data_IF_247978051927
#
_entry.id   IF_247978051927
#
_cell.length_a   1.000
_cell.length_b   1.000
_cell.length_c   1.000
_cell.angle_alpha   90.00
_cell.angle_beta   90.00
_cell.angle_gamma   90.00
#
_symmetry.space_group_name_H-M   'P 1'
#
loop_
_entity.id
_entity.type
_entity.pdbx_description
1 polymer ?
#
# COMPACT_ATOMS: atom_id res chain seq x y z
N UNK A 1 8.53 -14.86 81.95
CA UNK A 1 9.48 -14.37 81.51
C UNK A 1 10.53 -15.42 80.44
N UNK A 2 10.36 -15.44 79.46
CA UNK A 2 11.15 -16.16 78.76
C UNK A 2 10.18 -16.45 77.29
N UNK A 3 10.08 -15.37 76.14
CA UNK A 3 9.77 -15.35 74.71
C UNK A 3 10.25 -14.55 74.44
N UNK A 4 11.37 -13.86 74.63
CA UNK A 4 12.32 -12.67 73.88
C UNK A 4 13.43 -12.82 73.24
N UNK A 5 13.79 -13.61 73.43
CA UNK A 5 15.40 -14.25 73.02
C UNK A 5 15.50 -15.50 71.81
N UNK A 6 14.68 -15.74 71.46
CA UNK A 6 14.45 -16.76 70.11
C UNK A 6 14.16 -16.13 68.87
N UNK A 7 13.91 -14.76 68.92
CA UNK A 7 13.24 -13.74 67.81
C UNK A 7 14.98 -12.95 66.76
N UNK A 8 15.64 -12.76 68.08
CA UNK A 8 16.50 -12.00 67.40
C UNK A 8 17.98 -12.52 66.82
N UNK A 9 18.21 -14.08 67.16
CA UNK A 9 18.73 -15.15 66.09
C UNK A 9 18.42 -15.40 64.56
N UNK A 10 16.77 -14.70 64.18
CA UNK A 10 16.43 -15.42 62.86
C UNK A 10 16.61 -13.86 62.14
N UNK A 11 17.17 -13.12 62.80
CA UNK A 11 16.61 -11.58 61.61
C UNK A 11 18.34 -11.52 61.07
N UNK A 12 19.49 -12.13 61.04
CA UNK A 12 20.54 -11.97 60.53
C UNK A 12 20.42 -13.44 59.37
N UNK A 13 19.40 -14.35 59.71
CA UNK A 13 19.48 -15.42 58.78
C UNK A 13 18.68 -14.86 57.67
N UNK A 14 17.40 -13.78 57.97
CA UNK A 14 16.82 -13.75 56.91
C UNK A 14 17.02 -12.35 56.30
N UNK A 15 17.95 -11.60 56.78
CA UNK A 15 18.73 -10.86 56.40
C UNK A 15 19.72 -11.22 55.04
N UNK A 16 20.07 -12.31 55.25
CA UNK A 16 21.35 -13.14 54.59
C UNK A 16 20.32 -13.84 53.22
N UNK A 17 19.09 -14.02 53.69
CA UNK A 17 18.73 -15.24 52.83
C UNK A 17 17.55 -14.19 51.80
N UNK A 18 17.15 -12.84 52.19
CA UNK A 18 16.63 -11.79 51.28
C UNK A 18 18.06 -10.82 50.21
N UNK A 19 19.03 -10.78 50.71
CA UNK A 19 20.00 -10.20 50.19
C UNK A 19 20.63 -11.51 48.75
N UNK A 20 20.45 -12.89 49.18
CA UNK A 20 21.05 -13.60 48.19
C UNK A 20 19.92 -14.01 47.10
N UNK A 21 18.26 -13.76 47.54
CA UNK A 21 17.25 -13.89 46.69
C UNK A 21 17.52 -12.20 45.87
N UNK A 22 18.05 -11.50 46.16
CA UNK A 22 18.35 -10.21 45.46
C UNK A 22 19.41 -10.43 44.80
N UNK A 23 20.57 -10.36 44.70
CA UNK A 23 21.74 -10.91 43.59
C UNK A 23 20.82 -12.36 43.28
N UNK A 24 20.12 -13.08 43.04
CA UNK A 24 19.46 -14.21 42.24
C UNK A 24 19.07 -13.42 41.21
N UNK A 25 17.98 -12.78 41.28
CA UNK A 25 16.80 -11.89 40.44
C UNK A 25 17.80 -10.89 40.11
N UNK A 26 18.38 -9.86 40.33
CA UNK A 26 19.39 -9.02 39.75
C UNK A 26 20.62 -10.05 38.64
N UNK A 27 21.13 -11.38 39.00
CA UNK A 27 21.85 -11.90 38.07
C UNK A 27 21.05 -12.62 36.80
N UNK A 28 20.17 -13.04 36.96
CA UNK A 28 18.73 -13.28 36.54
C UNK A 28 18.45 -12.52 35.44
N UNK A 29 18.08 -11.64 35.81
CA UNK A 29 17.12 -10.55 35.12
C UNK A 29 18.12 -9.73 34.23
N UNK A 30 19.80 -9.01 34.82
CA UNK A 30 20.97 -9.29 34.26
C UNK A 30 21.23 -9.87 33.05
N UNK A 31 21.17 -11.25 33.03
CA UNK A 31 21.48 -12.30 32.41
C UNK A 31 20.34 -12.39 31.14
N UNK A 32 19.35 -12.62 31.83
CA UNK A 32 17.57 -12.52 30.24
C UNK A 32 17.85 -11.10 29.69
N UNK A 33 18.60 -9.95 30.18
CA UNK A 33 19.10 -8.47 29.28
C UNK A 33 19.98 -8.31 28.90
N UNK A 34 21.07 -8.99 28.73
CA UNK A 34 22.42 -9.22 28.10
C UNK A 34 22.38 -10.46 27.07
N UNK A 35 21.30 -11.52 27.14
CA UNK A 35 21.04 -12.20 26.26
C UNK A 35 19.84 -11.70 24.76
N UNK A 36 19.13 -10.52 25.57
CA UNK A 36 18.01 -10.18 24.40
C UNK A 36 18.71 -8.81 23.98
N UNK A 37 20.22 -8.27 24.29
CA UNK A 37 20.66 -7.71 23.42
C UNK A 37 21.61 -8.31 22.48
N UNK A 38 22.28 -9.12 23.09
CA UNK A 38 23.15 -9.74 22.24
C UNK A 38 22.85 -10.73 21.08
N UNK A 39 21.20 -10.78 21.28
CA UNK A 39 19.87 -11.46 20.42
C UNK A 39 19.55 -9.90 19.52
N UNK A 40 19.60 -9.44 19.80
CA UNK A 40 19.41 -7.92 18.87
C UNK A 40 20.39 -7.80 18.17
N UNK A 41 21.45 -7.76 18.30
CA UNK A 41 22.92 -7.15 18.01
C UNK A 41 23.33 -8.24 16.62
N UNK A 42 23.50 -9.52 17.10
CA UNK A 42 24.01 -10.67 16.34
C UNK A 42 22.59 -10.53 14.99
N UNK A 43 21.46 -10.07 15.27
CA UNK A 43 20.03 -10.07 14.08
C UNK A 43 20.10 -8.67 13.47
N UNK A 44 21.00 -7.94 13.70
CA UNK A 44 21.02 -6.68 13.28
C UNK A 44 22.39 -6.67 12.00
N UNK A 45 23.31 -7.02 13.00
CA UNK A 45 24.90 -7.59 12.15
C UNK A 45 24.71 -8.71 10.91
N UNK A 46 23.95 -9.57 11.43
CA UNK A 46 23.59 -11.05 10.26
C UNK A 46 22.79 -10.59 9.20
N UNK A 47 21.89 -9.94 9.41
CA UNK A 47 21.14 -9.13 8.16
C UNK A 47 22.00 -8.14 6.78
N UNK A 48 23.20 -7.57 7.36
CA UNK A 48 24.17 -6.68 6.52
C UNK A 48 25.49 -7.62 6.14
N UNK A 49 26.16 -8.59 6.75
CA UNK A 49 27.50 -9.29 6.78
C UNK A 49 27.41 -10.42 5.87
N UNK A 50 26.61 -11.33 5.47
CA UNK A 50 26.23 -12.57 5.09
C UNK A 50 26.05 -12.35 3.73
N UNK A 51 26.85 -12.73 2.53
CA UNK A 51 26.78 -13.02 1.22
C UNK A 51 26.16 -14.44 0.68
N UNK A 52 25.69 -14.97 2.08
CA UNK A 52 24.98 -16.13 1.47
C UNK A 52 23.63 -16.25 2.50
N UNK A 53 22.62 -15.82 1.82
CA UNK A 53 21.25 -15.97 2.41
C UNK A 53 20.27 -14.70 2.75
N UNK A 54 20.46 -13.61 1.62
CA UNK A 54 19.58 -12.39 1.89
C UNK A 54 18.23 -12.60 2.02
N UNK A 55 17.13 -12.79 2.50
CA UNK A 55 16.08 -12.81 2.66
C UNK A 55 15.78 -12.75 1.40
N UNK A 56 14.81 -13.45 0.70
CA UNK A 56 14.08 -13.15 -0.58
C UNK A 56 13.62 -11.74 -0.55
N UNK A 57 13.01 -11.30 0.87
CA UNK A 57 12.48 -9.89 0.60
C UNK A 57 13.06 -9.12 0.37
N UNK A 58 14.62 -8.77 0.69
CA UNK A 58 15.66 -7.80 0.62
C UNK A 58 15.59 -7.30 -1.29
N UNK A 59 15.71 -8.24 -1.58
CA UNK A 59 15.75 -8.47 -3.02
C UNK A 59 14.70 -7.34 -4.10
N UNK A 60 13.50 -7.56 -2.89
CA UNK A 60 11.99 -6.73 -3.76
C UNK A 60 12.08 -5.36 -3.49
N UNK A 61 12.55 -4.54 -2.18
CA UNK A 61 12.86 -3.52 -2.04
C UNK A 61 14.33 -2.38 -2.99
N UNK A 62 15.16 -3.15 -3.38
CA UNK A 62 16.09 -2.65 -3.97
C UNK A 62 15.54 -1.27 -4.77
N UNK A 63 14.29 -1.45 -5.69
CA UNK A 63 14.09 -0.34 -6.02
C UNK A 63 13.84 1.23 -5.33
N UNK A 64 13.79 0.80 -4.11
CA UNK A 64 13.54 2.09 -2.99
C UNK A 64 14.83 2.48 -2.32
N UNK A 65 14.86 4.25 -2.42
CA UNK A 65 15.70 4.39 -1.01
C UNK A 65 15.56 3.77 0.03
N UNK A 66 16.95 3.53 0.83
CA UNK A 66 16.45 3.07 1.92
C UNK A 66 15.68 4.14 2.95
N UNK A 67 16.27 5.23 3.56
CA UNK A 67 15.85 6.00 4.20
C UNK A 67 14.10 6.19 4.01
N UNK A 68 13.15 6.10 2.66
CA UNK A 68 12.10 5.63 2.53
C UNK A 68 11.70 4.63 3.33
N UNK A 69 12.44 3.47 3.71
CA UNK A 69 11.81 2.22 3.82
C UNK A 69 12.08 2.39 5.11
N UNK A 70 12.94 3.01 6.35
CA UNK A 70 12.87 2.78 7.35
C UNK A 70 11.97 3.95 8.07
N UNK A 71 12.18 5.24 7.94
CA UNK A 71 11.55 5.94 8.60
C UNK A 71 10.04 5.89 8.58
N UNK A 72 9.36 5.05 7.81
CA UNK A 72 8.02 4.47 7.55
C UNK A 72 7.97 3.29 7.80
N UNK A 73 8.52 2.23 8.37
CA UNK A 73 7.99 0.54 8.37
C UNK A 73 8.34 0.15 9.97
N UNK A 74 7.43 1.36 10.76
CA UNK A 74 7.33 0.75 12.28
C UNK A 74 6.29 -0.41 12.43
N UNK A 75 5.77 -0.71 11.65
CA UNK A 75 5.29 -2.33 11.40
C UNK A 75 5.57 -3.30 11.07
N UNK A 76 6.92 -3.39 11.06
CA UNK A 76 7.49 -4.74 10.50
C UNK A 76 7.21 -5.86 11.95
N UNK A 77 6.50 -7.11 11.30
CA UNK A 77 6.36 -8.02 11.87
C UNK A 77 7.67 -8.61 12.16
N UNK A 78 7.92 -8.56 13.78
CA UNK A 78 8.89 -9.96 13.91
C UNK A 78 8.15 -11.22 14.54
N UNK A 79 9.01 -12.20 13.57
CA UNK A 79 8.55 -13.70 13.91
C UNK A 79 8.73 -13.76 15.23
N UNK A 80 7.75 -14.40 16.46
CA UNK A 80 7.77 -14.68 17.59
C UNK A 80 9.49 -15.74 17.80
N UNK A 81 9.58 -16.69 16.72
CA UNK A 81 10.82 -17.70 16.80
C UNK A 81 10.75 -17.82 14.88
N UNK A 82 12.48 -18.09 15.31
CA UNK A 82 12.97 -18.30 13.38
C UNK A 82 12.18 -19.53 12.99
N UNK A 83 11.60 -19.40 12.06
CA UNK A 83 10.97 -20.75 11.26
C UNK A 83 12.40 -21.14 10.57
N UNK A 84 12.62 -22.30 11.46
CA UNK A 84 13.52 -23.51 11.38
C UNK A 84 13.37 -23.66 9.84
N UNK A 85 13.85 -23.80 8.74
CA UNK A 85 13.44 -24.66 7.45
C UNK A 85 13.21 -25.85 7.46
N UNK A 86 11.67 -26.17 7.94
CA UNK A 86 10.90 -27.42 7.36
C UNK A 86 10.64 -27.05 6.20
N UNK A 87 10.70 -28.14 5.39
CA UNK A 87 9.98 -27.94 4.26
C UNK A 87 8.77 -28.67 4.26
N UNK A 88 7.64 -27.67 5.05
CA UNK A 88 7.02 -28.36 4.93
C UNK A 88 6.13 -27.60 4.12
N UNK A 89 5.78 -28.02 2.87
CA UNK A 89 4.55 -27.31 1.77
C UNK A 89 3.54 -26.65 2.58
N UNK A 90 3.71 -25.32 2.43
CA UNK A 90 2.88 -24.48 2.60
C UNK A 90 1.50 -24.86 1.69
N UNK A 91 0.24 -24.84 1.87
CA UNK A 91 -0.55 -25.23 1.29
C UNK A 91 -0.81 -24.19 -0.20
N UNK A 92 -0.16 -24.17 -1.30
CA UNK A 92 -0.42 -23.56 -2.19
C UNK A 92 -2.07 -22.99 -2.28
N UNK A 93 -2.14 -22.31 -2.00
CA UNK A 93 -3.88 -21.66 -1.74
C UNK A 93 -3.74 -20.78 -3.29
N UNK A 94 -3.57 -21.72 -4.47
CA UNK A 94 -3.59 -21.33 -5.66
C UNK A 94 -4.90 -20.38 -5.95
N UNK A 95 -4.93 -18.96 -6.74
CA UNK A 95 -5.71 -18.25 -7.23
C UNK A 95 -6.85 -17.58 -6.37
N UNK A 96 -5.99 -16.71 -4.62
CA UNK A 96 -7.12 -16.25 -4.16
C UNK A 96 -6.60 -14.75 -4.54
N UNK A 97 -7.21 -13.76 -4.48
CA UNK A 97 -7.25 -12.58 -4.84
C UNK A 97 -7.78 -11.13 -4.06
N UNK A 98 -7.23 -10.59 -3.76
CA UNK A 98 -8.27 -9.42 -2.26
C UNK A 98 -8.60 -8.49 -3.57
N UNK A 99 -10.13 -7.66 -2.71
CA UNK A 99 -10.44 -6.83 -3.34
C UNK A 99 -10.36 -5.74 -2.10
N UNK A 100 -9.80 -5.14 -1.93
CA UNK A 100 -9.66 -3.97 -1.13
C UNK A 100 -10.41 -2.11 -1.20
N UNK A 101 -11.72 -2.09 -0.91
CA UNK A 101 -12.13 -0.34 -0.96
C UNK A 101 -12.48 0.35 0.31
N UNK A 102 -12.50 1.49 0.08
CA UNK A 102 -12.83 2.56 1.16
C UNK A 102 -14.54 2.49 0.78
N UNK A 103 -15.35 2.82 1.72
CA UNK A 103 -16.63 2.69 1.20
C UNK A 103 -17.42 3.15 2.22
N UNK A 104 -18.05 4.38 1.61
CA UNK A 104 -19.12 5.00 2.35
C UNK A 104 -21.10 4.63 1.88
N UNK A 105 -21.94 5.33 2.52
CA UNK A 105 -23.33 4.84 2.06
C UNK A 105 -23.84 5.35 0.89
N UNK A 106 -23.05 6.48 0.61
CA UNK A 106 -23.38 7.29 -0.25
C UNK A 106 -22.96 6.35 -1.42
N UNK A 107 -22.69 5.37 -1.63
CA UNK A 107 -21.88 4.95 -2.79
C UNK A 107 -22.36 3.21 -2.87
N UNK A 108 -22.95 3.05 -2.03
CA UNK A 108 -23.30 1.32 -1.57
C UNK A 108 -24.38 0.86 -2.79
N UNK A 109 -24.75 1.41 -3.52
CA UNK A 109 -25.31 0.49 -4.76
C UNK A 109 -24.34 0.55 -5.97
N UNK A 110 -23.15 1.51 -5.80
CA UNK A 110 -21.89 1.24 -6.52
C UNK A 110 -20.76 0.42 -6.04
N UNK A 111 -21.15 0.19 -5.07
CA UNK A 111 -20.14 -1.01 -4.00
C UNK A 111 -21.21 -2.05 -4.12
N UNK A 112 -22.25 -2.80 -4.02
CA UNK A 112 -23.27 -3.88 -4.11
C UNK A 112 -22.76 -4.42 -5.49
N UNK A 113 -22.85 -2.99 -6.87
CA UNK A 113 -21.89 -3.87 -7.72
C UNK A 113 -21.43 -4.58 -8.11
N UNK A 114 -20.44 -3.68 -7.76
CA UNK A 114 -18.90 -4.21 -7.74
C UNK A 114 -18.50 -5.13 -6.83
N UNK A 115 -18.91 -5.26 -5.72
CA UNK A 115 -18.34 -6.65 -4.36
C UNK A 115 -19.28 -7.87 -5.56
N UNK A 116 -20.70 -7.69 -5.67
CA UNK A 116 -21.22 -9.00 -6.65
C UNK A 116 -20.54 -9.70 -7.63
N UNK A 117 -19.59 -8.60 -8.24
CA UNK A 117 -19.39 -9.25 -9.84
C UNK A 117 -17.73 -9.87 -9.35
N UNK A 118 -17.07 -9.32 -8.07
CA UNK A 118 -16.02 -9.53 -8.01
C UNK A 118 -16.02 -11.29 -7.23
N UNK A 119 -17.38 -11.21 -5.99
CA UNK A 119 -17.62 -12.16 -5.61
C UNK A 119 -18.43 -13.72 -6.19
N UNK A 120 -18.30 -13.24 -7.39
CA UNK A 120 -18.57 -14.76 -9.08
C UNK A 120 -17.30 -15.08 -8.92
N UNK A 121 -16.10 -14.57 -8.65
CA UNK A 121 -14.61 -15.02 -8.95
C UNK A 121 -14.28 -15.40 -7.28
N UNK A 122 -12.67 -15.88 -7.54
CA UNK A 122 -12.59 -16.39 -5.87
C UNK A 122 -11.88 -15.25 -5.23
N UNK A 123 -12.27 -14.29 -4.87
CA UNK A 123 -11.90 -12.89 -4.03
C UNK A 123 -12.66 -13.04 -2.73
N UNK A 124 -11.69 -12.54 -2.01
CA UNK A 124 -11.92 -11.83 -0.63
C UNK A 124 -12.28 -10.78 -0.76
N UNK A 125 -13.51 -9.96 -0.13
CA UNK A 125 -13.77 -8.74 -0.72
C UNK A 125 -13.52 -8.03 1.44
N UNK A 126 -12.80 -7.04 1.00
CA UNK A 126 -12.39 -6.31 2.18
C UNK A 126 -12.84 -4.92 1.98
N UNK A 127 -13.79 -4.31 2.92
CA UNK A 127 -14.31 -3.02 3.17
C UNK A 127 -14.20 -2.37 4.28
N UNK A 128 -13.58 -1.20 4.04
CA UNK A 128 -12.82 0.32 5.11
C UNK A 128 -14.18 1.12 5.30
N UNK A 129 -15.00 1.01 6.26
CA UNK A 129 -16.05 2.11 6.71
C UNK A 129 -15.81 3.17 7.03
N UNK A 130 -15.17 4.76 6.21
CA UNK A 130 -14.62 5.53 6.50
C UNK A 130 -15.69 6.68 7.19
N UNK A 131 -17.03 6.37 6.93
CA UNK A 131 -17.99 6.79 7.42
C UNK A 131 -18.68 6.13 9.02
N UNK A 132 -17.94 4.95 9.61
CA UNK A 132 -18.43 4.23 10.44
C UNK A 132 -19.44 3.04 10.41
N UNK A 133 -20.16 3.61 9.46
CA UNK A 133 -21.76 2.79 9.37
C UNK A 133 -21.61 1.55 8.45
N UNK A 134 -21.29 0.03 9.16
CA UNK A 134 -21.58 -1.19 9.13
C UNK A 134 -23.06 -1.63 8.84
N UNK A 135 -23.67 -1.45 9.78
CA UNK A 135 -24.77 -1.52 9.88
C UNK A 135 -25.60 -1.67 9.06
N UNK A 136 -25.56 -0.37 8.02
CA UNK A 136 -25.94 -0.13 6.97
C UNK A 136 -25.94 -0.70 5.51
N UNK A 137 -25.12 -1.68 5.68
CA UNK A 137 -24.51 -2.78 4.35
C UNK A 137 -25.22 -4.57 4.69
N UNK A 138 -25.99 -4.57 5.81
CA UNK A 138 -25.89 -5.69 6.24
C UNK A 138 -27.54 -6.42 5.67
N UNK A 139 -28.23 -5.57 5.11
CA UNK A 139 -29.49 -5.55 3.96
C UNK A 139 -29.03 -6.82 2.54
N UNK A 140 -27.54 -6.54 2.46
CA UNK A 140 -27.10 -7.19 1.22
C UNK A 140 -26.75 -8.54 1.42
N UNK A 141 -26.89 -9.92 1.03
CA UNK A 141 -26.27 -10.98 0.86
C UNK A 141 -25.31 -11.67 1.22
N UNK A 142 -24.50 -10.96 0.61
CA UNK A 142 -23.10 -10.62 0.59
C UNK A 142 -22.26 -10.59 1.32
N UNK A 143 -22.75 -9.39 2.57
CA UNK A 143 -22.29 -8.92 3.69
C UNK A 143 -21.76 -9.94 4.39
N UNK A 144 -22.17 -10.59 5.27
CA UNK A 144 -21.42 -11.75 5.76
C UNK A 144 -20.49 -12.38 5.39
N UNK A 145 -20.06 -11.88 4.37
CA UNK A 145 -19.11 -12.73 3.58
C UNK A 145 -17.56 -11.72 3.08
N UNK A 146 -18.03 -10.33 3.23
CA UNK A 146 -16.69 -9.54 3.78
C UNK A 146 -16.51 -9.39 4.41
N UNK A 147 -15.07 -8.93 4.75
CA UNK A 147 -14.42 -8.47 6.00
C UNK A 147 -14.72 -7.03 5.99
N UNK A 148 -15.77 -6.68 6.91
CA UNK A 148 -16.06 -5.18 6.90
C UNK A 148 -14.87 -4.41 8.52
N UNK A 149 -14.59 -3.23 8.12
CA UNK A 149 -13.25 -2.94 8.98
C UNK A 149 -13.80 -1.14 9.16
N UNK A 150 -14.07 -1.00 10.57
CA UNK A 150 -14.16 0.44 10.87
C UNK A 150 -13.45 0.98 11.10
N UNK A 151 -12.89 2.10 10.46
CA UNK A 151 -12.04 3.17 10.71
C UNK A 151 -12.14 4.28 10.03
N UNK A 152 -13.25 5.57 10.86
CA UNK A 152 -14.33 6.95 10.98
C UNK A 152 -12.47 7.92 10.16
N UNK A 153 -13.16 8.42 9.43
CA UNK A 153 -12.37 9.56 8.47
C UNK A 153 -10.76 9.38 8.24
N UNK A 154 -10.86 8.20 7.68
CA UNK A 154 -9.56 7.29 7.33
C UNK A 154 -9.28 7.56 6.03
N UNK A 155 -8.48 7.79 5.31
CA UNK A 155 -7.92 7.69 3.69
C UNK A 155 -7.81 6.11 3.16
N UNK A 156 -7.73 5.48 2.00
CA UNK A 156 -7.49 4.69 1.56
C UNK A 156 -6.14 4.53 2.16
N UNK A 157 -4.94 5.05 1.47
CA UNK A 157 -3.68 4.18 1.99
C UNK A 157 -3.04 4.29 3.61
N UNK A 158 -3.97 4.98 4.45
CA UNK A 158 -4.02 4.79 5.53
C UNK A 158 -4.22 3.32 5.83
N UNK A 159 -5.77 2.79 5.52
CA UNK A 159 -6.02 1.67 5.64
C UNK A 159 -5.36 0.52 5.12
N UNK A 160 -4.77 0.66 3.86
CA UNK A 160 -3.65 -0.06 3.12
C UNK A 160 -2.97 -0.47 4.13
N UNK A 161 -2.28 0.53 4.92
CA UNK A 161 -0.59 0.45 5.62
C UNK A 161 -0.98 -0.10 6.83
N UNK A 162 -2.38 0.07 7.50
CA UNK A 162 -2.99 -0.86 8.76
C UNK A 162 -3.18 -2.11 8.55
N UNK A 163 -4.31 -2.39 7.48
CA UNK A 163 -4.96 -3.16 7.41
C UNK A 163 -4.10 -4.54 6.21
N UNK A 164 -3.68 -4.06 5.68
CA UNK A 164 -2.77 -5.30 4.45
C UNK A 164 -1.56 -5.43 4.31
N UNK A 165 -0.68 -5.17 5.57
CA UNK A 165 0.73 -5.78 5.75
C UNK A 165 1.00 -6.87 5.21
N UNK A 166 1.89 -7.17 4.23
CA UNK A 166 2.48 -8.11 3.08
C UNK A 166 2.38 -9.19 4.00
N UNK A 167 2.55 -9.47 5.09
CA UNK A 167 2.27 -10.93 6.11
C UNK A 167 1.23 -11.53 6.12
N UNK A 168 0.66 -10.96 5.98
CA UNK A 168 -1.17 -10.95 6.36
C UNK A 168 -1.82 -11.26 5.43
N UNK A 169 -1.34 -10.32 4.23
CA UNK A 169 -2.02 -10.24 2.73
C UNK A 169 -1.19 -11.30 1.86
N UNK A 170 0.03 -12.46 2.41
CA UNK A 170 0.48 -13.48 1.76
C UNK A 170 0.10 -14.41 1.24
N UNK A 171 -1.27 -14.62 1.60
CA UNK A 171 -2.06 -15.45 0.71
C UNK A 171 -2.46 -15.32 -0.53
N UNK A 172 -2.31 -13.99 -0.72
CA UNK A 172 -3.64 -13.42 -2.03
C UNK A 172 -2.28 -13.25 -3.20
N UNK A 173 -2.68 -13.22 -4.35
CA UNK A 173 -2.10 -13.41 -5.33
C UNK A 173 -1.49 -12.06 -5.78
N UNK A 174 -3.39 -11.66 -6.14
CA UNK A 174 -3.33 -10.07 -6.52
C UNK A 174 -4.08 -9.07 -5.84
N UNK A 175 -3.90 -8.17 -4.99
CA UNK A 175 -4.50 -7.08 -4.47
C UNK A 175 -4.96 -6.10 -4.82
N UNK A 176 -6.47 -5.73 -5.08
CA UNK A 176 -6.73 -4.39 -5.98
C UNK A 176 -7.17 -3.30 -4.74
N UNK A 177 -6.83 -2.21 -4.80
CA UNK A 177 -6.82 -1.48 -3.77
C UNK A 177 -7.47 0.09 -4.41
N UNK A 178 -8.73 -0.58 -4.95
CA UNK A 178 -9.94 0.07 -5.54
C UNK A 178 -10.27 1.47 -4.80
N UNK A 179 -11.24 2.36 -5.49
CA UNK A 179 -11.68 3.58 -4.92
C UNK A 179 -13.39 3.42 -5.21
N UNK A 180 -14.63 3.69 -4.37
CA UNK A 180 -15.75 3.14 -4.36
C UNK A 180 -16.30 3.18 -5.58
N UNK A 181 -16.42 4.83 -6.43
CA UNK A 181 -16.71 5.28 -7.14
C UNK A 181 -16.48 5.27 -8.62
N UNK A 182 -15.86 3.50 -8.79
CA UNK A 182 -15.61 3.27 -10.35
C UNK A 182 -16.55 2.17 -10.37
N UNK A 183 -17.16 1.94 -11.60
CA UNK A 183 -17.77 1.71 -12.65
C UNK A 183 -17.43 0.71 -13.29
N UNK A 184 -18.32 -0.57 -12.31
CA UNK A 184 -17.56 -2.20 -13.36
C UNK A 184 -18.15 -2.67 -14.49
N UNK A 185 -19.60 -2.11 -14.97
CA UNK A 185 -20.22 -2.62 -16.14
C UNK A 185 -19.41 -3.20 -17.63
N UNK A 186 -18.13 -2.81 -17.57
CA UNK A 186 -17.18 -3.34 -18.50
C UNK A 186 -15.99 -3.59 -17.73
N UNK A 187 -16.13 -5.15 -17.22
CA UNK A 187 -14.98 -5.20 -16.11
C UNK A 187 -15.28 -6.91 -15.66
N UNK A 188 -14.69 -7.32 -15.87
CA UNK A 188 -14.75 -8.70 -15.50
C UNK A 188 -13.13 -9.56 -14.81
N UNK A 189 -13.30 -9.33 -13.45
CA UNK A 189 -12.28 -9.56 -12.77
C UNK A 189 -11.60 -10.93 -13.30
N UNK A 190 -11.99 -12.10 -13.33
CA UNK A 190 -11.18 -13.45 -13.96
C UNK A 190 -10.69 -13.54 -15.13
N UNK A 191 -10.79 -12.41 -16.84
CA UNK A 191 -10.32 -11.74 -17.57
C UNK A 191 -9.54 -10.83 -17.51
N UNK A 192 -9.27 -9.96 -16.50
CA UNK A 192 -8.56 -8.95 -15.99
C UNK A 192 -7.26 -9.64 -15.72
N UNK A 193 -7.44 -10.41 -14.34
CA UNK A 193 -6.06 -11.23 -13.87
C UNK A 193 -5.79 -12.26 -14.92
N UNK A 194 -6.17 -12.56 -16.07
CA UNK A 194 -6.12 -13.60 -16.70
C UNK A 194 -4.92 -12.40 -18.03
N UNK A 195 -5.32 -11.67 -17.96
CA UNK A 195 -4.55 -10.98 -19.06
C UNK A 195 -3.21 -10.43 -18.31
N UNK A 196 -3.36 -9.81 -17.21
CA UNK A 196 -2.28 -9.85 -16.40
C UNK A 196 -1.08 -10.86 -15.71
N UNK A 197 -1.48 -12.33 -15.97
CA UNK A 197 -0.85 -13.36 -16.04
C UNK A 197 -0.16 -13.05 -16.71
N UNK A 198 -0.85 -13.20 -18.31
CA UNK A 198 0.02 -13.44 -20.13
C UNK A 198 0.86 -12.39 -20.21
N UNK A 199 -0.36 -11.32 -20.01
CA UNK A 199 1.58 -9.69 -20.10
C UNK A 199 2.42 -10.05 -18.73
N UNK A 200 2.91 -10.77 -17.91
CA UNK A 200 3.60 -10.92 -16.88
C UNK A 200 3.49 -8.91 -15.87
N UNK A 201 2.23 -8.76 -15.79
CA UNK A 201 2.15 -7.37 -15.14
C UNK A 201 2.34 -7.78 -13.93
N UNK A 202 3.21 -6.84 -12.87
CA UNK A 202 3.48 -6.78 -11.72
C UNK A 202 2.48 -5.64 -10.95
N UNK A 203 2.75 -4.48 -11.72
CA UNK A 203 1.58 -3.51 -10.93
C UNK A 203 1.03 -3.25 -12.71
N UNK A 204 -0.72 -3.33 -12.68
CA UNK A 204 -1.52 -2.46 -13.33
C UNK A 204 -2.95 -2.48 -12.82
N UNK A 205 -3.96 -1.27 -14.14
CA UNK A 205 -5.11 -1.18 -13.39
C UNK A 205 -5.55 -1.15 -14.67
N UNK A 206 -7.09 -1.47 -14.80
CA UNK A 206 -8.11 -1.14 -16.02
C UNK A 206 -8.24 0.17 -16.57
N UNK A 207 -8.19 0.55 -17.79
CA UNK A 207 -8.21 1.40 -18.49
C UNK A 207 -9.70 2.41 -17.88
N UNK A 208 -9.53 3.32 -18.03
CA UNK A 208 -10.75 4.43 -18.17
C UNK A 208 -11.32 4.63 -19.19
N UNK A 209 -12.66 4.33 -19.23
CA UNK A 209 -13.55 4.72 -20.70
C UNK A 209 -13.36 5.95 -21.07
N UNK A 210 -13.80 6.59 -22.36
CA UNK A 210 -13.56 7.64 -22.45
C UNK A 210 -14.64 8.61 -21.69
N UNK A 211 -15.78 8.46 -21.15
CA UNK A 211 -17.10 8.79 -20.70
C UNK A 211 -16.46 8.87 -19.43
N UNK A 212 -15.39 8.99 -18.40
CA UNK A 212 -15.40 9.27 -16.95
C UNK A 212 -14.93 10.18 -16.76
N UNK A 213 -15.27 10.45 -15.55
CA UNK A 213 -14.92 11.75 -14.75
C UNK A 213 -13.69 12.21 -14.64
N UNK A 214 -13.39 13.22 -14.39
CA UNK A 214 -11.81 13.60 -14.10
C UNK A 214 -10.31 12.85 -14.23
N UNK A 215 -10.64 12.66 -16.07
CA UNK A 215 -9.33 11.77 -16.23
C UNK A 215 -8.34 12.68 -16.42
N UNK A 216 -7.26 12.39 -15.61
CA UNK A 216 -6.15 13.12 -14.66
C UNK A 216 -4.62 12.73 -15.68
N UNK A 217 -4.54 11.46 -16.19
CA UNK A 217 -3.33 10.88 -16.68
C UNK A 217 -3.88 10.17 -18.31
N UNK A 218 -3.35 10.75 -19.17
CA UNK A 218 -3.99 10.70 -20.04
C UNK A 218 -3.86 8.74 -20.60
N UNK A 219 -2.43 8.07 -19.79
CA UNK A 219 -2.02 6.77 -19.96
C UNK A 219 -2.52 5.86 -19.43
N UNK A 220 -3.99 6.37 -18.35
CA UNK A 220 -4.92 5.79 -17.95
C UNK A 220 -6.40 5.20 -18.65
N UNK A 221 -6.52 6.46 -19.74
CA UNK A 221 -7.58 6.26 -20.84
C UNK A 221 -7.31 5.12 -21.73
N UNK A 222 -8.59 4.49 -22.09
CA UNK A 222 -8.49 3.07 -22.60
C UNK A 222 -8.04 3.18 -24.32
N UNK A 223 -7.20 2.72 -24.78
CA UNK A 223 -6.52 2.43 -26.19
C UNK A 223 -7.34 1.75 -26.85
N UNK A 224 -8.25 2.12 -27.77
CA UNK A 224 -9.23 1.24 -28.33
C UNK A 224 -8.60 0.45 -29.74
N UNK A 225 -8.74 -0.91 -29.87
CA UNK A 225 -8.69 -2.11 -30.24
C UNK A 225 -6.94 -2.51 -29.97
N UNK A 226 -7.15 -2.06 -28.12
CA UNK A 226 -5.89 -3.23 -27.43
C UNK A 226 -6.68 -3.50 -26.52
N UNK A 227 -5.84 -5.09 -26.22
CA UNK A 227 -6.10 -5.88 -25.19
C UNK A 227 -5.69 -4.79 -23.73
N UNK A 228 -4.18 -4.42 -24.03
CA UNK A 228 -3.25 -3.79 -22.82
C UNK A 228 -2.64 -2.47 -23.65
N UNK A 229 -1.95 -1.46 -22.60
CA UNK A 229 -1.19 -0.92 -23.36
C UNK A 229 0.28 -0.68 -21.99
N UNK A 230 1.29 -0.24 -22.05
CA UNK A 230 2.39 0.39 -20.84
C UNK A 230 2.80 1.51 -21.28
N UNK A 231 2.49 2.36 -22.27
CA UNK A 231 2.99 3.73 -22.29
C UNK A 231 1.81 4.10 -23.38
N UNK A 232 2.04 5.18 -23.11
CA UNK A 232 1.57 6.57 -24.94
C UNK A 232 2.45 7.36 -25.16
N UNK A 233 2.66 7.66 -26.49
CA UNK A 233 2.86 8.98 -27.25
C UNK A 233 2.22 9.90 -27.55
N UNK A 234 2.49 10.85 -26.45
CA UNK A 234 2.23 12.32 -26.71
C UNK A 234 3.08 13.83 -27.64
N UNK A 235 2.75 13.75 -28.32
CA UNK A 235 3.81 15.43 -29.32
C UNK A 235 3.30 16.60 -28.66
N UNK A 236 1.85 16.81 -28.33
CA UNK A 236 1.36 18.32 -27.90
C UNK A 236 0.56 18.09 -26.36
N UNK A 237 1.06 19.02 -25.53
CA UNK A 237 0.06 18.91 -24.52
C UNK A 237 1.02 19.07 -23.14
N UNK A 238 0.80 19.27 -22.18
CA UNK A 238 1.67 19.97 -21.09
C UNK A 238 2.55 18.48 -20.98
N UNK A 239 2.40 17.30 -21.20
CA UNK A 239 3.45 15.97 -20.68
C UNK A 239 3.62 15.46 -22.16
N UNK A 240 5.10 15.65 -22.63
CA UNK A 240 5.73 15.25 -23.92
C UNK A 240 6.21 13.68 -23.76
N UNK A 241 5.44 12.66 -24.16
CA UNK A 241 5.69 11.65 -24.45
C UNK A 241 6.42 10.83 -26.00
N UNK A 242 7.33 10.40 -25.29
CA UNK A 242 8.17 9.86 -26.59
C UNK A 242 9.01 8.64 -26.86
N UNK A 243 8.77 7.75 -27.91
CA UNK A 243 9.87 6.75 -27.42
C UNK A 243 10.67 6.44 -26.39
N UNK A 244 11.55 7.64 -26.61
CA UNK A 244 12.60 7.50 -25.55
C UNK A 244 11.83 7.82 -23.66
N UNK A 245 10.80 8.09 -23.19
CA UNK A 245 10.41 8.39 -22.46
C UNK A 245 9.97 7.20 -21.15
N UNK A 246 10.77 6.67 -20.32
CA UNK A 246 10.98 5.59 -19.35
C UNK A 246 10.20 5.68 -18.45
N UNK A 247 9.68 6.56 -17.97
CA UNK A 247 8.64 6.51 -16.33
C UNK A 247 7.80 7.73 -16.67
N UNK A 248 6.89 7.75 -15.49
CA UNK A 248 5.90 8.59 -15.47
C UNK A 248 5.68 9.61 -15.97
N UNK A 249 4.71 10.67 -16.53
CA UNK A 249 3.41 9.69 -16.79
C UNK A 249 3.68 9.34 -18.10
N UNK A 250 4.49 8.67 -18.67
CA UNK A 250 4.46 7.90 -20.34
C UNK A 250 4.55 7.01 -20.12
N UNK A 251 5.06 5.98 -19.43
CA UNK A 251 5.16 4.39 -19.17
C UNK A 251 5.47 4.41 -17.35
N UNK A 252 5.40 3.29 -17.27
CA UNK A 252 5.81 3.22 -16.20
C UNK A 252 4.79 3.18 -14.91
N UNK A 253 3.28 3.91 -15.02
CA UNK A 253 3.09 4.27 -14.43
C UNK A 253 1.10 3.96 -13.55
N UNK A 254 0.76 3.72 -12.81
CA UNK A 254 -0.60 3.39 -12.77
C UNK A 254 -1.34 4.37 -11.59
N UNK A 255 -2.49 4.84 -11.86
CA UNK A 255 -3.06 6.07 -11.01
C UNK A 255 -3.81 5.46 -9.59
N UNK A 256 -3.82 5.97 -8.72
CA UNK A 256 -3.77 5.57 -7.25
C UNK A 256 -5.12 4.95 -7.23
N UNK A 257 -5.99 5.36 -8.55
CA UNK A 257 -7.40 5.13 -7.82
C UNK A 257 -7.99 3.66 -7.62
N UNK A 258 -7.12 2.83 -8.75
CA UNK A 258 -7.34 1.60 -9.34
C UNK A 258 -6.79 0.64 -9.17
N UNK A 259 -5.25 0.43 -8.60
CA UNK A 259 -4.18 0.35 -8.41
C UNK A 259 -4.64 -1.62 -8.45
N UNK A 260 -3.86 -2.39 -9.26
CA UNK A 260 -3.34 -4.10 -8.61
C UNK A 260 -1.98 -3.93 -8.82
N UNK A 261 -1.72 -5.18 -7.85
CA UNK A 261 -0.32 -5.11 -7.38
C UNK A 261 -0.54 -6.99 -7.14
N UNK A 262 0.45 -7.27 -8.19
CA UNK A 262 1.40 -8.58 -6.94
C UNK A 262 1.43 -8.88 -6.40
N UNK A 263 1.54 -10.25 -5.30
CA UNK A 263 2.39 -10.03 -3.89
C UNK A 263 3.04 -9.46 -4.30
N UNK A 264 4.37 -9.81 -4.77
CA UNK A 264 5.46 -9.19 -4.94
C UNK A 264 5.89 -7.44 -5.06
N UNK A 265 4.89 -7.36 -5.70
CA UNK A 265 4.87 -5.63 -6.09
C UNK A 265 3.93 -4.98 -4.96
N UNK A 266 3.02 -5.46 -4.04
CA UNK A 266 2.55 -5.39 -2.68
C UNK A 266 3.48 -4.97 -1.64
N UNK A 267 4.40 -6.23 -1.97
CA UNK A 267 4.92 -5.57 -0.61
C UNK A 267 6.31 -4.61 -0.82
N UNK A 268 6.67 -4.13 -1.80
CA UNK A 268 7.55 -3.28 -2.46
C UNK A 268 6.20 -1.51 -1.87
N UNK A 269 5.31 -1.70 -2.74
CA UNK A 269 4.61 -0.56 -2.52
C UNK A 269 4.23 -0.41 -1.11
N UNK A 270 3.45 -1.13 -0.34
CA UNK A 270 3.38 -1.53 1.32
C UNK A 270 4.68 -0.34 1.48
N UNK A 271 6.02 -0.78 1.83
CA UNK A 271 7.03 0.11 2.28
C UNK A 271 7.10 1.26 1.77
N UNK A 272 6.46 1.94 0.65
CA UNK A 272 6.13 3.20 -0.21
C UNK A 272 5.59 4.09 0.22
N UNK A 273 4.69 3.40 1.03
CA UNK A 273 3.39 3.81 1.45
C UNK A 273 3.97 4.48 2.77
N UNK A 274 3.69 5.94 3.40
CA UNK A 274 4.06 6.81 4.39
C UNK A 274 3.19 6.89 5.63
N UNK A 275 3.50 6.43 6.61
CA UNK A 275 2.80 6.83 8.05
C UNK A 275 2.06 8.11 8.01
N UNK A 276 2.85 9.50 7.70
CA UNK A 276 2.15 10.52 8.21
C UNK A 276 1.44 11.17 6.86
N UNK A 277 1.29 10.74 5.41
CA UNK A 277 1.45 11.12 4.31
C UNK A 277 -0.12 10.36 4.02
N UNK A 278 -1.12 10.26 4.44
CA UNK A 278 -2.50 9.97 4.65
C UNK A 278 -3.00 9.87 3.41
N UNK A 279 -3.02 10.81 2.46
CA UNK A 279 -3.81 11.02 1.16
C UNK A 279 -3.11 10.16 -0.15
N UNK A 280 -1.49 10.20 0.26
CA UNK A 280 -0.86 9.54 -0.90
C UNK A 280 -0.47 10.08 -1.89
N UNK A 281 -0.68 10.91 -2.33
CA UNK A 281 -0.83 12.21 -3.53
C UNK A 281 1.35 12.27 -3.72
N UNK A 282 1.21 11.60 -5.09
CA UNK A 282 2.88 12.11 -5.79
C UNK A 282 3.37 9.88 -5.51
N UNK A 283 2.70 9.48 -4.17
CA UNK A 283 3.30 7.99 -4.52
C UNK A 283 2.61 7.42 -5.91
N UNK A 284 1.77 6.95 -6.64
CA UNK A 284 1.64 6.95 -8.07
C UNK A 284 2.72 7.25 -8.96
N UNK A 285 3.02 8.56 -9.03
CA UNK A 285 5.05 8.46 -9.62
C UNK A 285 5.73 7.48 -9.47
N UNK A 286 5.71 7.14 -8.18
CA UNK A 286 7.11 6.19 -7.89
C UNK A 286 6.43 4.48 -7.61
N UNK A 287 4.82 4.17 -7.78
CA UNK A 287 4.74 2.83 -7.63
C UNK A 287 5.66 1.74 -8.98
N UNK A 288 5.83 2.47 -9.54
CA UNK A 288 6.85 1.69 -11.40
C UNK A 288 8.01 0.76 -10.49
N UNK A 289 8.55 2.58 -9.59
CA UNK A 289 9.82 0.85 -8.76
C UNK A 289 9.48 -0.23 -7.98
N UNK A 290 8.71 -0.74 -7.77
CA UNK A 290 7.73 -1.57 -7.01
C UNK A 290 7.73 -3.07 -7.71
N UNK A 291 7.62 -2.47 -9.20
CA UNK A 291 7.44 -3.31 -10.10
C UNK A 291 8.59 -4.40 -9.78
N UNK A 292 8.67 -5.90 -10.01
CA UNK A 292 9.77 -6.65 -10.02
C UNK A 292 10.26 -7.14 -11.00
N UNK A 293 11.38 -5.75 -12.09
CA UNK A 293 11.80 -5.76 -13.00
C UNK A 293 11.83 -4.46 -13.99
N UNK A 294 11.87 -4.61 -14.93
CA UNK A 294 11.64 -3.19 -15.70
C UNK A 294 10.07 -2.66 -15.49
N UNK A 295 10.03 -1.39 -15.13
CA UNK A 295 8.59 -0.70 -15.02
C UNK A 295 7.48 -0.76 -15.95
N UNK A 296 8.83 -0.29 -17.15
CA UNK A 296 7.85 -0.13 -18.59
C UNK A 296 7.54 -1.39 -19.46
N UNK A 297 7.70 -2.60 -18.86
CA UNK A 297 7.58 -4.04 -19.20
C UNK A 297 6.95 -4.65 -17.93
N UNK A 298 6.97 -4.34 -16.90
CA UNK A 298 5.77 -4.87 -16.29
C UNK A 298 4.83 -4.19 -15.04
N UNK A 299 4.79 -2.63 -15.92
CA UNK A 299 3.49 -1.96 -15.71
C UNK A 299 2.77 -1.51 -16.80
N UNK A 300 1.38 -2.01 -16.53
CA UNK A 300 0.66 -1.60 -17.66
C UNK A 300 -0.54 -1.55 -16.87
N UNK A 301 -1.68 -0.61 -18.31
CA UNK A 301 -3.14 -0.53 -18.50
C UNK A 301 -3.63 -1.53 -19.42
N UNK A 302 -4.60 -2.40 -18.86
CA UNK A 302 -5.48 -2.82 -19.47
C UNK A 302 -6.70 -2.34 -20.35
N UNK A 303 -6.60 -2.65 -21.32
CA UNK A 303 -7.78 -2.02 -21.98
C UNK A 303 -9.27 -2.89 -22.58
N UNK A 304 -8.61 -3.97 -22.26
CA UNK A 304 -10.08 -4.87 -22.72
C UNK A 304 -10.91 -5.12 -21.53
N UNK A 305 -10.66 -4.93 -20.42
CA UNK A 305 -11.36 -4.89 -19.04
C UNK A 305 -11.31 -3.51 -18.66
N UNK A 306 -12.42 -2.84 -18.68
CA UNK A 306 -12.24 -1.28 -18.26
C UNK A 306 -13.26 -1.04 -17.44
N UNK A 307 -12.77 0.26 -16.71
CA UNK A 307 -13.85 0.70 -15.61
C UNK A 307 -14.31 2.35 -16.01
N UNK A 308 -15.62 2.67 -15.56
CA UNK A 308 -16.39 4.24 -15.71
C UNK A 308 -15.90 4.50 -14.25
N UNK A 309 -14.44 5.78 -14.26
CA UNK A 309 -14.52 6.60 -13.01
C UNK A 309 -15.36 7.64 -13.47
N UNK A 310 -16.99 7.47 -12.23
CA UNK A 310 -17.97 8.57 -11.63
C UNK A 310 -17.49 9.57 -11.58
N UNK A 311 -16.78 9.84 -10.37
CA UNK A 311 -16.32 11.34 -10.03
C UNK A 311 -17.35 11.50 -9.13
N UNK A 312 -18.29 10.76 -7.85
CA UNK A 312 -19.06 10.72 -7.06
C UNK A 312 -18.37 11.58 -6.02
N UNK A 313 -18.49 12.40 -5.70
CA UNK A 313 -17.89 13.74 -4.09
C UNK A 313 -18.51 12.47 -2.74
N UNK A 314 -17.17 12.30 -2.17
CA UNK A 314 -17.64 11.54 -1.17
C UNK A 314 -16.59 12.09 0.14
N UNK A 315 -15.96 13.12 0.01
CA UNK A 315 -15.51 13.76 1.05
C UNK A 315 -15.76 15.25 1.17
N UNK A 316 -16.19 15.66 2.49
CA UNK A 316 -16.45 16.67 2.50
C UNK A 316 -18.09 17.25 2.31
N UNK A 317 -18.94 16.19 2.23
CA UNK A 317 -20.32 16.28 2.60
C UNK A 317 -20.71 15.66 4.07
N UNK A 318 -21.15 16.54 4.82
CA UNK A 318 -21.61 16.14 6.25
C UNK A 318 -22.88 14.94 5.88
N UNK A 319 -22.77 14.12 6.51
CA UNK A 319 -23.35 12.38 6.86
C UNK A 319 -25.03 13.26 7.10
N UNK A 320 -25.76 13.41 5.86
CA UNK A 320 -27.11 13.00 6.21
C UNK A 320 -27.63 12.68 4.33
N UNK A 321 -28.77 11.51 4.48
CA UNK A 321 -28.88 10.99 3.05
C UNK A 321 -30.14 12.21 2.88
N UNK A 322 -30.16 12.64 1.89
CA UNK A 322 -31.16 13.42 1.07
C UNK A 322 -32.82 13.37 2.17
N UNK A 323 -32.61 14.17 3.08
CA UNK A 323 -33.90 15.21 3.68
C UNK A 323 -33.38 16.17 2.53
N UNK A 324 -35.21 16.44 1.81
CA UNK A 324 -35.43 17.44 1.12
C UNK A 324 -35.07 18.66 2.51
N UNK A 325 -34.03 19.08 2.23
CA UNK A 325 -34.14 20.70 3.13
C UNK A 325 -34.64 21.46 2.32
N UNK A 326 -35.92 21.97 3.00
CA UNK A 326 -37.20 23.07 2.36
C UNK A 326 -36.39 23.93 2.40
N UNK A 327 -35.50 24.94 3.41
CA UNK A 327 -35.22 26.15 3.75
C UNK A 327 -33.61 26.33 2.68
N UNK A 328 -33.63 26.99 1.96
CA UNK A 328 -32.75 27.39 0.76
C UNK A 328 -31.50 27.76 0.98
N UNK A 329 -31.71 28.61 2.50
CA UNK A 329 -30.92 29.25 2.54
C UNK A 329 -29.61 28.04 3.91
N UNK A 330 -30.52 27.44 4.10
CA UNK A 330 -29.81 25.90 4.99
C UNK A 330 -29.24 25.31 4.26
N UNK A 331 -29.67 25.04 3.56
CA UNK A 331 -29.24 24.21 1.72
C UNK A 331 -27.82 24.86 1.07
N UNK A 332 -28.18 25.89 0.85
CA UNK A 332 -26.79 26.82 0.76
C UNK A 332 -25.71 27.27 1.35
N UNK A 333 -26.05 27.01 2.70
CA UNK A 333 -25.10 27.29 4.18
C UNK A 333 -23.66 25.40 4.02
N UNK A 334 -24.72 24.78 3.90
CA UNK A 334 -24.68 23.38 3.91
C UNK A 334 -23.49 23.25 2.60
N UNK A 335 -23.97 23.44 1.24
CA UNK A 335 -22.93 23.28 0.52
C UNK A 335 -21.65 24.22 0.23
N UNK A 336 -21.94 25.46 1.11
CA UNK A 336 -20.65 26.37 1.68
C UNK A 336 -19.72 25.70 2.06
N UNK A 337 -20.31 24.94 3.29
CA UNK A 337 -19.79 24.62 3.95
C UNK A 337 -18.79 23.07 3.58
N UNK A 338 -19.72 22.48 3.07
CA UNK A 338 -18.99 21.35 2.19
C UNK A 338 -17.72 21.40 1.42
N UNK A 339 -17.92 22.85 0.36
CA UNK A 339 -17.09 23.17 -0.45
C UNK A 339 -15.58 23.44 0.23
N UNK A 340 -15.65 24.38 1.70
CA UNK A 340 -15.01 24.54 2.47
C UNK A 340 -14.16 23.45 2.81
N UNK A 341 -14.80 22.21 3.30
CA UNK A 341 -13.55 21.15 3.45
C UNK A 341 -13.04 20.50 2.65
N UNK A 342 -13.64 20.03 1.39
CA UNK A 342 -13.17 19.83 0.11
C UNK A 342 -11.92 20.58 -0.14
N UNK A 343 -11.85 21.91 0.13
CA UNK A 343 -10.35 23.06 -0.36
C UNK A 343 -9.48 22.42 0.54
N UNK A 344 -9.69 22.62 2.25
CA UNK A 344 -8.89 22.02 2.95
C UNK A 344 -8.67 20.84 2.48
N UNK A 345 -9.16 19.32 2.56
CA UNK A 345 -8.52 18.47 1.59
C UNK A 345 -7.68 18.75 0.82
N UNK A 346 -8.08 19.37 -0.29
CA UNK A 346 -6.88 19.41 -1.61
C UNK A 346 -5.94 19.82 -1.25
N UNK A 347 -5.90 21.13 -0.30
CA UNK A 347 -4.69 21.86 0.44
C UNK A 347 -4.08 20.78 1.20
N UNK A 348 -4.11 20.24 1.71
CA UNK A 348 -3.43 19.30 2.65
C UNK A 348 -2.83 18.26 2.29
N UNK A 349 -3.45 17.41 1.03
CA UNK A 349 -3.47 16.37 -0.03
C UNK A 349 -2.11 17.16 -0.84
N UNK A 350 -2.23 18.28 -0.89
CA UNK A 350 -1.16 18.82 -1.92
C UNK A 350 0.34 19.48 -0.97
N UNK A 351 0.14 20.04 0.29
CA UNK A 351 1.06 19.59 1.22
C UNK A 351 1.75 18.12 1.12
N UNK A 352 1.39 17.50 1.42
CA UNK A 352 1.44 15.92 1.56
C UNK A 352 2.65 15.64 0.58
N UNK A 353 1.70 16.01 -0.74
CA UNK A 353 2.66 15.62 -2.22
C UNK A 353 3.68 16.46 -2.06
N UNK A 354 4.02 17.45 -1.47
CA UNK A 354 5.45 18.41 -1.66
C UNK A 354 5.80 17.82 -0.27
N UNK A 355 5.62 17.51 0.45
CA UNK A 355 6.42 16.72 1.52
C UNK A 355 7.07 15.30 0.90
N UNK A 356 6.09 14.87 0.45
CA UNK A 356 6.82 13.20 -0.08
C UNK A 356 7.69 13.51 -1.00
N UNK A 357 7.66 14.49 -2.36
CA UNK A 357 8.41 15.07 -3.31
C UNK A 357 10.18 15.23 -2.15
N UNK A 358 9.57 15.83 -1.67
CA UNK A 358 10.92 16.64 -0.69
C UNK A 358 11.95 15.03 0.02
N UNK A 359 11.35 14.23 0.72
CA UNK A 359 11.55 12.82 1.38
C UNK A 359 11.96 12.20 0.49
N UNK A 360 11.63 11.76 -0.89
CA UNK A 360 12.29 10.95 -1.69
C UNK A 360 13.56 11.45 -2.66
N UNK A 361 13.69 12.87 -2.63
CA UNK A 361 14.75 13.73 -3.17
C UNK A 361 15.55 13.72 -2.00
N UNK A 362 15.81 13.77 -0.97
CA UNK A 362 16.74 14.03 0.45
C UNK A 362 16.84 12.57 0.10
N UNK A 363 16.28 11.24 0.19
CA UNK A 363 16.87 10.26 0.91
C UNK A 363 17.35 9.21 -0.67
N UNK A 364 17.12 9.75 -1.40
CA UNK A 364 18.05 9.53 -3.13
C UNK A 364 19.14 10.59 -2.70
N UNK A 365 19.52 11.61 -2.17
CA UNK A 365 21.12 12.64 -1.97
C UNK A 365 21.59 11.41 -1.17
N UNK A 366 21.27 11.06 0.60
CA UNK A 366 21.17 10.67 1.31
C UNK A 366 21.80 9.36 1.20
N UNK A 367 21.23 8.58 0.04
CA UNK A 367 21.47 6.58 0.08
C UNK A 367 22.86 6.61 -1.28
N UNK A 368 24.03 6.76 -0.50
CA UNK A 368 24.69 6.90 -1.54
C UNK A 368 25.03 5.15 -1.87
N UNK A 369 24.23 4.31 -1.60
CA UNK A 369 24.35 2.95 -2.32
C UNK A 369 23.01 3.01 -2.69
N UNK A 370 22.24 3.84 -2.98
CA UNK A 370 21.10 3.24 -3.58
C UNK A 370 21.52 3.71 -5.07
N UNK A 371 20.92 2.76 -6.07
CA UNK A 371 21.44 3.55 -7.26
C UNK A 371 19.57 3.24 -8.29
N UNK A 372 19.20 4.44 -8.73
CA UNK A 372 18.29 4.64 -9.39
C UNK A 372 18.60 3.31 -10.60
N UNK A 373 17.89 2.35 -10.34
CA UNK A 373 17.71 1.26 -11.70
C UNK A 373 17.18 1.84 -12.88
N UNK A 374 16.37 3.15 -12.96
CA UNK A 374 16.23 3.22 -14.35
C UNK A 374 17.04 4.59 -14.86
N UNK A 375 18.01 5.29 -14.02
CA UNK A 375 19.04 6.30 -14.51
C UNK A 375 20.34 5.43 -15.48
N UNK A 376 20.71 5.01 -15.35
CA UNK A 376 21.68 3.47 -16.00
C UNK A 376 21.05 3.75 -17.27
N UNK A 377 19.63 3.37 -17.56
CA UNK A 377 19.76 3.33 -19.06
C UNK A 377 19.89 4.86 -19.84
N UNK A 378 19.64 5.70 -19.48
CA UNK A 378 19.99 7.05 -20.21
C UNK A 378 21.31 7.28 -20.28
N UNK A 379 21.99 6.57 -19.70
CA UNK A 379 24.27 6.81 -19.91
C UNK A 379 24.17 5.94 -20.47
N UNK A 380 23.54 4.62 -21.42
CA UNK A 380 24.24 3.43 -21.99
C UNK A 380 23.18 4.15 -23.59
N UNK A 381 22.62 4.60 -23.43
CA UNK A 381 21.51 5.39 -24.93
C UNK A 381 22.58 6.26 -25.08
N UNK A 382 23.21 7.16 -24.44
CA UNK A 382 24.00 8.20 -24.94
C UNK A 382 25.35 7.84 -25.56
N UNK A 383 25.78 6.99 -25.03
CA UNK A 383 27.16 6.41 -25.18
C UNK A 383 26.98 5.72 -26.72
N UNK A 384 26.00 5.02 -26.70
CA UNK A 384 25.79 4.04 -28.13
C UNK A 384 25.27 5.19 -29.26
N UNK A 385 24.78 6.35 -28.80
CA UNK A 385 24.68 7.34 -29.87
C UNK A 385 25.91 8.31 -29.92
N UNK A 386 26.31 7.99 -29.25
CA UNK A 386 27.93 9.41 -29.63
C UNK A 386 29.06 8.29 -30.16
N UNK A 387 28.75 6.86 -30.12
CA UNK A 387 30.12 6.19 -30.82
C UNK A 387 29.35 6.24 -32.73
N UNK A 388 28.31 6.43 -32.76
CA UNK A 388 27.51 6.00 -34.13
C UNK A 388 27.17 7.04 -34.67
N UNK A 389 27.62 8.33 -33.98
CA UNK A 389 28.21 9.59 -35.06
C UNK A 389 29.77 9.85 -35.02
N UNK A 390 30.60 8.85 -34.96
CA UNK A 390 32.33 8.66 -35.56
C UNK A 390 32.57 7.78 -35.80
N UNK A 391 31.47 6.97 -36.70
CA UNK A 391 32.40 6.22 -37.41
C UNK A 391 31.48 6.10 -38.97
#
# INVERSE_FOLDING_TARGET
MGKSCLKMKQLPLMAVACTVMLFIFYRTTSYQYHETEQFQVDQSQSIWEGEEGIPEYSGKLRGLPHGIIHATSDFELKPLWSRRSSSSKVPVYSNRNLLAVPVGMRQKDNVNNMVQKFLQDNFTVMLFHYDGNVDGWRDHDWSSKAIHIVAQNQTKWWFAKRFLHPDIVYIYDYIFLWDEDLGVEHFSPSRYIEIVKQEGLEISQPALAPDSIEIHHRITLRARNKKFHRRIYERRGKTRCSGASQGPPCAGFVEGMAPVFSKSAWYCAWHLIQNDLVHGWGMDMKLGYCAQGDRTRKVGVVDEEYIVHKGIQTLGGGGQASTKISNPKLAKRHRAAAGDVRIQIRRQSTQELEVFKKRWYEEVAEDKNWVDPYARQKRLVRHQVSHERFS
#
